data_IF_544999273589
#
_entry.id   IF_544999273589
#
_cell.length_a   1.000
_cell.length_b   1.000
_cell.length_c   1.000
_cell.angle_alpha   90.00
_cell.angle_beta   90.00
_cell.angle_gamma   90.00
#
_symmetry.space_group_name_H-M   'P 1'
#
loop_
_entity.id
_entity.type
_entity.pdbx_description
1 polymer ?
#
# COMPACT_ATOMS: atom_id res chain seq x y z
N UNK A 1 42.72 18.25 6.99
CA UNK A 1 42.63 17.02 6.90
C UNK A 1 41.17 16.70 7.84
N UNK A 2 39.88 16.57 7.54
CA UNK A 2 38.79 16.60 8.00
C UNK A 2 38.73 15.16 8.49
N UNK A 3 38.63 14.25 9.36
CA UNK A 3 38.22 12.94 9.95
C UNK A 3 37.22 12.68 9.35
N UNK A 4 37.02 11.27 8.89
CA UNK A 4 35.88 10.39 8.69
C UNK A 4 34.42 10.93 9.09
N UNK A 5 34.82 11.19 10.88
CA UNK A 5 33.65 11.14 11.80
C UNK A 5 33.26 12.43 11.28
N UNK A 6 33.92 13.91 11.21
CA UNK A 6 33.67 14.92 10.90
C UNK A 6 32.75 15.05 9.57
N UNK A 7 33.14 14.47 8.65
CA UNK A 7 32.47 14.18 7.51
C UNK A 7 30.92 13.16 7.38
N UNK A 8 30.81 12.72 8.32
CA UNK A 8 29.68 11.48 9.08
C UNK A 8 29.39 12.45 9.46
N UNK A 9 29.26 13.31 10.55
CA UNK A 9 28.41 14.27 11.27
C UNK A 9 27.90 15.34 10.40
N UNK A 10 28.59 15.67 9.49
CA UNK A 10 27.75 17.11 8.49
C UNK A 10 26.91 16.10 7.91
N UNK A 11 27.29 14.96 7.20
CA UNK A 11 26.33 14.19 6.13
C UNK A 11 24.80 14.52 6.96
N UNK A 12 24.95 13.82 8.57
CA UNK A 12 23.78 13.59 9.57
C UNK A 12 23.37 14.94 9.63
N UNK A 13 23.87 16.18 9.51
CA UNK A 13 23.53 17.58 10.14
C UNK A 13 23.01 18.30 8.71
N UNK A 14 22.98 17.44 7.86
CA UNK A 14 22.48 18.27 6.29
C UNK A 14 20.85 17.19 6.31
N UNK A 15 21.14 16.25 6.79
CA UNK A 15 19.99 15.39 6.53
C UNK A 15 19.08 15.35 7.77
N UNK A 16 19.36 16.11 8.17
CA UNK A 16 18.53 16.40 9.67
C UNK A 16 16.77 16.07 9.30
N UNK A 17 16.11 15.99 8.53
CA UNK A 17 14.66 15.76 8.11
C UNK A 17 14.65 14.49 7.35
N UNK A 18 16.29 13.49 7.22
CA UNK A 18 16.05 11.92 6.96
C UNK A 18 16.50 11.18 8.26
N UNK A 19 16.91 11.88 9.34
CA UNK A 19 17.33 11.24 10.48
C UNK A 19 17.03 9.62 10.58
N UNK A 20 15.50 9.71 10.99
CA UNK A 20 14.84 8.42 11.21
C UNK A 20 15.57 7.40 9.92
N UNK A 21 15.37 7.72 8.88
CA UNK A 21 15.31 6.75 8.15
C UNK A 21 17.23 6.16 8.02
N UNK A 22 17.80 6.92 7.69
CA UNK A 22 19.21 6.75 7.93
C UNK A 22 19.53 5.89 9.11
N UNK A 23 19.13 6.23 10.46
CA UNK A 23 19.23 5.52 11.37
C UNK A 23 18.75 3.89 11.24
N UNK A 24 17.49 3.77 10.51
CA UNK A 24 17.19 2.55 9.75
C UNK A 24 18.22 1.47 9.77
N UNK A 25 18.78 2.07 8.46
CA UNK A 25 19.55 1.74 7.35
C UNK A 25 20.83 1.50 8.45
N UNK A 26 21.68 2.47 9.13
CA UNK A 26 22.87 2.44 9.76
C UNK A 26 22.44 1.63 10.73
N UNK A 27 21.72 1.52 11.61
CA UNK A 27 21.67 0.20 12.99
C UNK A 27 21.52 -1.14 12.89
N UNK A 28 21.60 -1.62 11.23
CA UNK A 28 21.87 -2.81 10.64
C UNK A 28 23.48 -2.83 10.09
N UNK A 29 24.15 -2.06 10.01
CA UNK A 29 25.43 -2.03 9.02
C UNK A 29 26.18 -1.68 10.28
N UNK A 30 26.29 -0.84 11.28
CA UNK A 30 27.36 -0.22 11.81
C UNK A 30 27.71 -1.09 12.71
N UNK A 31 27.71 -2.77 12.42
CA UNK A 31 28.35 -3.62 13.20
C UNK A 31 29.55 -4.03 12.32
N UNK A 32 30.23 -3.33 11.31
CA UNK A 32 30.97 -3.78 10.51
C UNK A 32 31.36 -2.27 10.63
N UNK A 33 33.09 -2.06 10.83
CA UNK A 33 33.55 -0.89 10.76
C UNK A 33 34.26 -0.40 9.56
N UNK A 34 33.40 -1.51 8.34
CA UNK A 34 34.70 -1.06 6.92
C UNK A 34 33.75 -0.64 6.01
N UNK A 35 32.41 0.33 6.15
CA UNK A 35 31.42 0.84 5.17
C UNK A 35 31.89 2.31 4.41
N UNK A 36 32.43 1.78 3.39
CA UNK A 36 33.39 3.50 2.46
C UNK A 36 32.23 4.21 2.06
N UNK A 37 32.86 5.56 2.47
CA UNK A 37 32.32 6.97 1.47
C UNK A 37 30.79 6.33 -0.09
N UNK A 38 31.30 5.51 -1.06
CA UNK A 38 30.63 5.02 -1.65
C UNK A 38 29.53 4.10 -1.66
N UNK A 39 29.58 3.17 -0.74
CA UNK A 39 28.91 1.88 -0.31
C UNK A 39 27.34 3.24 0.37
N UNK A 40 27.68 4.50 1.37
CA UNK A 40 26.90 5.29 1.63
C UNK A 40 26.38 5.95 0.36
N UNK A 41 27.01 6.41 -0.24
CA UNK A 41 26.51 7.05 -1.71
C UNK A 41 24.94 6.15 -2.71
N UNK A 42 25.85 5.02 -2.67
CA UNK A 42 24.65 4.21 -3.34
C UNK A 42 23.64 3.69 -2.69
N UNK A 43 24.08 3.72 -1.43
CA UNK A 43 22.55 3.64 -0.41
C UNK A 43 21.58 4.77 -0.09
N UNK A 44 22.26 5.97 -0.46
CA UNK A 44 21.35 7.18 -0.49
C UNK A 44 20.90 7.66 -2.11
N UNK A 45 21.29 6.94 -2.88
CA UNK A 45 21.26 7.10 -4.54
C UNK A 45 20.14 6.13 -4.85
N UNK A 46 20.12 4.73 -3.67
CA UNK A 46 18.98 4.12 -3.80
C UNK A 46 17.53 4.05 -3.86
N UNK A 47 16.76 3.97 -4.59
CA UNK A 47 15.66 4.22 -4.71
C UNK A 47 14.27 3.50 -4.36
N UNK A 48 14.74 2.44 -3.69
CA UNK A 48 14.56 1.45 -2.68
C UNK A 48 14.63 1.61 -1.65
N UNK A 49 12.99 1.09 -0.96
CA UNK A 49 13.15 1.55 0.01
C UNK A 49 12.71 0.13 1.19
N UNK A 50 13.60 -0.40 1.99
CA UNK A 50 12.99 -2.09 2.43
C UNK A 50 12.68 -1.33 4.46
N UNK A 51 11.38 -1.36 4.54
CA UNK A 51 11.09 -0.89 5.91
C UNK A 51 10.93 -2.31 6.66
N UNK A 52 11.39 -2.47 7.91
CA UNK A 52 11.50 -3.86 8.88
C UNK A 52 10.80 -3.80 10.01
N UNK A 53 9.86 -4.98 10.31
CA UNK A 53 9.27 -4.16 11.19
C UNK A 53 9.81 -5.01 12.33
N UNK A 54 10.82 -3.80 13.17
CA UNK A 54 11.11 -3.81 14.50
C UNK A 54 10.39 -3.72 15.70
N UNK A 55 8.63 -3.80 15.80
CA UNK A 55 7.91 -4.00 16.47
C UNK A 55 7.35 -2.29 16.81
N UNK A 56 8.11 -1.44 16.26
CA UNK A 56 7.99 -0.10 16.50
C UNK A 56 6.76 0.59 15.42
N UNK A 57 6.20 1.77 15.46
CA UNK A 57 5.43 2.18 14.60
C UNK A 57 6.06 2.93 13.50
N UNK A 58 5.42 2.64 12.21
CA UNK A 58 6.34 3.30 10.99
C UNK A 58 6.07 4.27 10.88
N UNK A 59 7.07 5.82 10.95
CA UNK A 59 6.46 6.90 10.49
C UNK A 59 6.52 7.01 8.93
N UNK A 60 5.56 7.24 8.34
CA UNK A 60 5.52 7.19 6.65
C UNK A 60 5.86 8.81 6.95
N UNK A 61 5.81 9.72 6.84
CA UNK A 61 6.43 10.97 6.63
C UNK A 61 8.24 10.66 6.55
N UNK A 62 8.50 9.91 6.95
CA UNK A 62 10.30 9.58 6.93
C UNK A 62 10.31 8.54 6.07
N UNK A 63 9.70 8.45 4.78
CA UNK A 63 9.83 7.67 3.72
C UNK A 63 10.15 8.90 2.48
N UNK A 64 11.62 8.68 1.95
CA UNK A 64 11.71 9.53 1.11
C UNK A 64 10.59 9.50 -0.07
N UNK A 65 9.73 10.52 -0.35
CA UNK A 65 9.68 11.32 -1.35
C UNK A 65 9.81 10.85 -3.03
N UNK A 66 11.34 10.34 -3.29
CA UNK A 66 12.17 9.99 -4.70
C UNK A 66 11.99 8.43 -4.26
N UNK A 67 11.66 7.98 -3.61
CA UNK A 67 11.16 6.37 -3.36
C UNK A 67 10.74 5.89 -4.88
N UNK A 68 11.28 4.82 -5.60
CA UNK A 68 10.75 3.86 -6.43
C UNK A 68 10.45 2.51 -5.94
N UNK A 69 10.69 1.88 -5.34
CA UNK A 69 10.23 0.79 -4.54
C UNK A 69 10.26 0.67 -3.08
N UNK A 70 8.69 0.52 -2.85
CA UNK A 70 8.87 0.63 -0.84
C UNK A 70 8.31 -0.59 -0.93
N UNK A 71 8.72 -1.37 0.05
CA UNK A 71 8.76 -2.99 0.78
C UNK A 71 8.60 -2.46 2.32
N UNK A 72 7.34 -3.30 2.72
CA UNK A 72 7.24 -3.39 4.60
C UNK A 72 7.40 -4.54 4.45
N UNK A 73 7.93 -5.11 5.46
CA UNK A 73 8.06 -6.43 6.20
C UNK A 73 6.91 -7.00 6.60
N UNK A 74 6.40 -8.02 6.87
CA UNK A 74 5.44 -8.90 7.84
C UNK A 74 5.15 -8.37 8.99
N UNK A 75 3.87 -8.11 9.67
CA UNK A 75 3.78 -7.15 10.61
C UNK A 75 3.91 -5.68 11.21
N UNK A 76 4.21 -5.24 9.53
CA UNK A 76 4.84 -3.94 9.79
C UNK A 76 3.17 -2.91 10.59
N UNK A 77 3.19 -1.85 11.11
CA UNK A 77 2.19 -0.95 11.78
C UNK A 77 2.36 0.27 11.64
N UNK A 78 1.56 1.24 11.75
CA UNK A 78 1.55 2.35 11.81
C UNK A 78 0.97 2.85 13.05
N UNK A 79 1.12 4.29 13.90
CA UNK A 79 0.76 5.00 14.74
C UNK A 79 -0.93 4.29 14.62
N UNK A 80 -1.52 4.26 15.45
CA UNK A 80 -3.27 3.78 15.87
C UNK A 80 -4.02 4.86 15.06
N UNK A 81 -3.40 6.29 15.69
CA UNK A 81 -3.76 7.87 15.15
C UNK A 81 -3.93 8.08 13.63
N UNK A 82 -2.86 7.12 12.84
CA UNK A 82 -2.80 6.92 10.97
C UNK A 82 -3.83 6.91 10.71
N UNK A 83 -4.79 7.30 10.18
CA UNK A 83 -6.04 7.16 9.51
C UNK A 83 -5.84 6.81 8.24
N UNK A 84 -5.09 7.40 7.28
CA UNK A 84 -4.70 7.36 5.72
C UNK A 84 -3.69 6.57 5.41
N UNK A 85 -3.38 5.48 4.73
CA UNK A 85 -2.38 5.15 4.25
C UNK A 85 -2.35 5.94 2.53
N UNK A 86 -2.13 6.86 2.63
CA UNK A 86 -2.35 7.68 1.52
C UNK A 86 -0.75 7.68 0.76
N UNK A 87 -0.43 7.28 -0.91
CA UNK A 87 0.72 6.74 -1.37
C UNK A 87 0.95 8.13 -2.55
N UNK A 88 -0.06 8.88 -2.19
CA UNK A 88 -0.33 10.00 -3.32
C UNK A 88 1.22 10.95 -3.53
N UNK A 89 1.63 10.90 -2.46
CA UNK A 89 2.75 12.02 -2.34
C UNK A 89 4.12 11.07 -3.26
N UNK A 90 4.27 9.96 -3.16
CA UNK A 90 5.30 9.13 -3.94
C UNK A 90 5.35 9.14 -5.28
N UNK A 91 5.21 10.10 -5.89
CA UNK A 91 5.08 10.52 -7.71
C UNK A 91 5.98 9.44 -7.99
N UNK A 92 7.15 9.11 -7.95
CA UNK A 92 8.21 8.23 -8.80
C UNK A 92 7.97 6.83 -8.30
N UNK A 93 7.11 6.26 -7.17
CA UNK A 93 6.62 4.78 -6.91
C UNK A 93 6.50 4.01 -7.80
N UNK A 94 7.10 3.03 -7.90
CA UNK A 94 7.03 1.92 -9.51
C UNK A 94 6.48 0.69 -9.09
N UNK A 95 6.54 0.53 -7.63
CA UNK A 95 6.14 -0.76 -7.13
C UNK A 95 6.10 -0.40 -5.76
N UNK A 96 4.80 -1.22 -5.12
CA UNK A 96 4.64 -1.23 -3.51
C UNK A 96 4.50 -2.47 -3.51
N UNK A 97 5.59 -3.06 -2.60
CA UNK A 97 4.81 -4.44 -1.38
C UNK A 97 4.68 -4.04 -0.04
N UNK A 98 3.81 -5.12 0.47
CA UNK A 98 3.14 -4.98 1.98
C UNK A 98 3.33 -6.96 2.37
N UNK A 99 3.46 -6.93 3.27
CA UNK A 99 3.93 -8.18 4.10
C UNK A 99 2.84 -8.37 4.51
N UNK A 100 2.65 -9.38 5.47
CA UNK A 100 1.70 -10.06 5.87
C UNK A 100 1.28 -9.60 7.26
N UNK A 101 -0.11 -9.37 7.67
CA UNK A 101 -0.35 -8.57 8.76
C UNK A 101 -0.35 -7.35 9.15
N UNK A 102 -0.74 -6.51 7.81
CA UNK A 102 0.23 -5.29 8.27
C UNK A 102 -0.99 -4.20 8.20
N UNK A 103 -0.71 -3.21 8.94
CA UNK A 103 -1.23 -1.80 8.79
C UNK A 103 -2.89 -2.19 9.27
N UNK A 104 -3.10 -2.97 10.35
CA UNK A 104 -4.48 -3.09 10.34
C UNK A 104 -5.45 -1.82 11.37
N UNK A 105 -4.77 -0.42 11.34
CA UNK A 105 -5.12 0.66 11.66
C UNK A 105 -5.99 1.46 11.04
N UNK A 106 -5.29 1.77 9.75
CA UNK A 106 -5.40 2.54 8.35
C UNK A 106 -7.14 2.32 7.88
N UNK A 107 -8.02 3.72 7.94
CA UNK A 107 -9.49 3.33 7.44
C UNK A 107 -9.54 3.46 6.18
N UNK A 108 -8.47 4.40 5.30
CA UNK A 108 -8.47 5.06 4.34
C UNK A 108 -6.96 4.39 3.97
N UNK A 109 -7.19 3.61 2.21
CA UNK A 109 -5.86 3.17 1.02
C UNK A 109 -6.05 3.87 0.18
N UNK A 110 -4.75 4.87 0.04
CA UNK A 110 -4.93 5.69 -1.57
C UNK A 110 -3.74 5.59 -2.39
N UNK A 111 -4.04 5.26 -3.23
CA UNK A 111 -2.94 5.58 -4.61
C UNK A 111 -3.28 6.34 -5.70
N UNK A 112 -3.64 7.30 -5.85
CA UNK A 112 -3.68 8.47 -6.49
C UNK A 112 -3.04 8.98 -7.21
N UNK A 113 -2.92 9.38 -8.89
CA UNK A 113 -1.99 9.71 -9.83
C UNK A 113 -0.83 9.44 -9.69
N UNK A 114 -0.51 8.12 -9.76
CA UNK A 114 0.86 7.31 -9.39
C UNK A 114 1.39 7.11 -10.69
N UNK A 115 1.43 8.03 -11.77
CA UNK A 115 2.37 7.39 -13.34
C UNK A 115 2.80 6.62 -12.97
N UNK A 116 4.00 6.52 -12.66
CA UNK A 116 4.84 5.45 -12.64
C UNK A 116 4.96 4.04 -12.07
N UNK A 117 3.59 4.07 -10.94
CA UNK A 117 3.03 2.69 -10.65
C UNK A 117 3.14 1.86 -11.57
N UNK A 118 3.68 0.73 -11.03
CA UNK A 118 3.69 -0.68 -11.99
C UNK A 118 2.50 -1.77 -11.71
N UNK A 119 3.00 -1.36 -10.30
CA UNK A 119 2.57 -3.05 -9.29
C UNK A 119 2.40 -2.39 -7.85
N UNK A 120 1.28 -3.14 -7.55
CA UNK A 120 1.04 -3.12 -5.95
C UNK A 120 0.81 -4.58 -5.44
N UNK A 121 1.25 -5.13 -4.27
CA UNK A 121 1.14 -6.45 -4.11
C UNK A 121 1.03 -6.25 -2.57
N UNK A 122 -0.08 -6.93 -1.66
CA UNK A 122 -0.52 -6.80 -0.14
C UNK A 122 -0.63 -8.22 0.15
N UNK A 123 0.47 -8.04 1.20
CA UNK A 123 0.28 -9.95 1.66
C UNK A 123 -0.92 -10.13 2.57
N UNK A 124 -1.06 -11.22 3.24
CA UNK A 124 -2.43 -11.66 3.67
C UNK A 124 -2.55 -11.30 4.87
N UNK A 125 -4.21 -10.63 5.39
CA UNK A 125 -4.67 -10.20 6.70
C UNK A 125 -3.70 -8.91 6.72
N UNK A 126 -3.97 -8.35 5.78
CA UNK A 126 -3.32 -6.59 5.91
C UNK A 126 -4.51 -5.24 5.97
N UNK A 127 -4.31 -4.57 6.46
CA UNK A 127 -5.27 -3.60 6.16
C UNK A 127 -6.67 -3.90 6.76
N UNK A 128 -6.33 -4.61 7.89
CA UNK A 128 -7.68 -6.05 8.73
C UNK A 128 -7.84 -5.77 10.25
N UNK A 129 -8.64 -4.85 10.48
CA UNK A 129 -8.51 -5.00 11.89
C UNK A 129 -8.95 -5.86 12.97
N UNK A 130 -10.32 -5.85 12.21
CA UNK A 130 -11.58 -7.15 12.64
C UNK A 130 -12.17 -7.62 11.67
N UNK A 131 -11.67 -8.98 12.05
CA UNK A 131 -12.22 -10.02 10.84
C UNK A 131 -14.13 -9.83 10.93
N UNK A 132 -14.25 -10.43 12.10
CA UNK A 132 -15.43 -10.67 12.88
C UNK A 132 -16.35 -9.71 13.96
N UNK A 133 -15.88 -8.64 13.71
CA UNK A 133 -16.53 -7.05 14.38
C UNK A 133 -17.60 -6.53 13.55
N UNK A 134 -18.58 -6.36 13.80
CA UNK A 134 -19.85 -5.66 13.37
C UNK A 134 -19.60 -3.83 14.28
N UNK A 135 -18.64 -3.64 14.98
CA UNK A 135 -18.91 -2.65 16.07
C UNK A 135 -18.50 -1.43 15.81
N UNK A 136 -17.65 -0.99 14.99
CA UNK A 136 -17.08 0.36 14.25
C UNK A 136 -17.53 0.37 12.88
N UNK A 137 -18.89 1.65 12.71
CA UNK A 137 -19.73 1.61 11.27
C UNK A 137 -17.99 3.16 11.05
N UNK A 138 -17.27 2.65 10.84
CA UNK A 138 -16.40 3.68 10.03
C UNK A 138 -16.40 3.03 8.46
N UNK A 139 -16.72 4.04 7.54
CA UNK A 139 -16.42 3.85 6.62
C UNK A 139 -14.92 3.81 5.82
N UNK A 140 -14.54 2.34 5.87
CA UNK A 140 -12.77 2.22 5.40
C UNK A 140 -13.09 2.04 4.05
N UNK A 141 -12.31 2.45 3.47
CA UNK A 141 -12.48 2.98 1.73
C UNK A 141 -10.78 2.27 1.37
N UNK A 142 -11.25 1.98 0.03
CA UNK A 142 -9.60 1.15 -0.87
C UNK A 142 -9.87 2.37 -2.27
N UNK A 143 -9.08 2.78 -2.59
CA UNK A 143 -8.60 3.31 -3.79
C UNK A 143 -7.74 3.78 -4.81
N UNK A 144 -7.58 3.10 -5.73
CA UNK A 144 -6.69 2.98 -6.80
C UNK A 144 -7.01 3.61 -7.90
N UNK A 145 -6.56 5.12 -8.02
CA UNK A 145 -7.44 5.46 -9.34
C UNK A 145 -6.23 6.56 -9.99
N UNK A 146 -6.22 6.66 -11.35
CA UNK A 146 -5.91 7.84 -11.94
C UNK A 146 -3.88 7.22 -12.02
N UNK A 147 -3.78 5.75 -12.12
CA UNK A 147 -2.73 5.01 -11.93
C UNK A 147 -2.25 5.11 -13.03
N UNK A 148 -1.44 5.30 -14.69
CA UNK A 148 -1.25 5.38 -15.85
C UNK A 148 -0.87 4.33 -16.37
N UNK A 149 0.09 3.53 -15.55
CA UNK A 149 1.31 2.75 -16.28
C UNK A 149 0.87 1.28 -15.01
N UNK A 150 -0.01 1.51 -13.70
CA UNK A 150 -0.50 0.34 -13.43
C UNK A 150 -0.81 -0.61 -13.89
N UNK A 151 -0.38 -1.66 -13.83
CA UNK A 151 -0.38 -3.33 -14.37
C UNK A 151 -0.99 -4.69 -13.88
N UNK A 152 -0.56 -4.52 -12.58
CA UNK A 152 -0.64 -5.60 -11.38
C UNK A 152 -1.47 -5.16 -10.54
N UNK A 153 -2.67 -5.81 -9.66
CA UNK A 153 -3.25 -5.23 -8.07
C UNK A 153 -3.14 -6.56 -7.80
N UNK A 154 -2.53 -7.14 -7.08
CA UNK A 154 -2.67 -8.48 -6.01
C UNK A 154 -2.72 -8.55 -4.45
N UNK A 155 -3.84 -8.94 -4.03
CA UNK A 155 -4.20 -8.75 -2.67
C UNK A 155 -4.02 -9.99 -1.93
N UNK A 156 -3.43 -10.03 -0.81
CA UNK A 156 -3.91 -11.59 -0.12
C UNK A 156 -5.10 -11.65 0.33
N UNK A 157 -5.35 -12.92 0.76
CA UNK A 157 -6.38 -13.51 1.66
C UNK A 157 -6.93 -12.51 2.89
N UNK A 158 -7.96 -12.16 3.01
CA UNK A 158 -8.13 -11.64 4.51
C UNK A 158 -8.11 -10.18 4.36
N UNK A 159 -6.95 -9.46 3.80
CA UNK A 159 -6.53 -8.32 3.71
C UNK A 159 -7.81 -7.55 3.25
N UNK A 160 -8.01 -6.40 3.70
CA UNK A 160 -9.09 -5.67 3.77
C UNK A 160 -10.68 -5.93 4.21
N UNK A 161 -10.73 -7.06 4.78
CA UNK A 161 -11.99 -7.75 4.76
C UNK A 161 -12.90 -6.98 5.42
N UNK A 162 -12.57 -5.62 6.55
CA UNK A 162 -13.40 -4.42 6.83
C UNK A 162 -13.73 -3.14 6.40
N UNK A 163 -13.28 -3.25 4.64
CA UNK A 163 -12.97 -2.24 4.15
C UNK A 163 -14.80 -2.32 3.00
N UNK A 164 -15.63 -0.95 3.25
CA UNK A 164 -16.72 -1.02 2.63
C UNK A 164 -16.50 -0.22 1.19
N UNK A 165 -15.86 0.37 0.98
CA UNK A 165 -15.29 0.83 -0.70
C UNK A 165 -14.38 -0.21 -1.17
N UNK A 166 -14.51 0.19 -2.46
CA UNK A 166 -13.52 -0.46 -3.13
C UNK A 166 -13.49 0.08 -4.76
N UNK A 167 -12.72 0.98 -5.00
CA UNK A 167 -12.80 1.42 -6.35
C UNK A 167 -11.35 1.40 -7.09
N UNK A 168 -11.22 1.12 -8.01
CA UNK A 168 -10.50 1.04 -9.13
C UNK A 168 -11.08 1.46 -10.30
N UNK A 169 -10.69 2.69 -10.48
CA UNK A 169 -10.95 3.99 -11.80
C UNK A 169 -9.72 4.47 -11.88
N UNK A 170 -9.67 4.42 -14.00
CA UNK A 170 -8.87 5.51 -15.02
C UNK A 170 -7.66 4.44 -14.52
N UNK A 171 -7.26 3.21 -14.94
CA UNK A 171 -6.08 2.42 -14.43
C UNK A 171 -5.91 2.37 -16.28
N UNK A 172 -5.69 2.52 -17.35
CA UNK A 172 -6.02 2.45 -18.69
C UNK A 172 -4.55 1.14 -19.01
N UNK A 173 -3.88 0.87 -17.67
CA UNK A 173 -2.86 -0.50 -18.48
C UNK A 173 -3.15 -1.76 -17.39
N UNK A 174 -4.14 -1.61 -16.71
CA UNK A 174 -4.58 -2.50 -15.24
C UNK A 174 -4.81 -3.63 -16.34
N UNK A 175 -3.84 -4.95 -16.28
CA UNK A 175 -3.88 -6.31 -16.64
C UNK A 175 -4.49 -7.27 -15.82
N UNK A 176 -4.23 -7.04 -14.75
CA UNK A 176 -4.60 -8.46 -13.42
C UNK A 176 -5.24 -7.81 -12.18
N UNK A 177 -6.02 -8.31 -11.96
CA UNK A 177 -6.61 -7.87 -10.48
C UNK A 177 -6.34 -9.63 -10.02
N UNK A 178 -5.91 -9.90 -8.95
CA UNK A 178 -5.85 -10.89 -7.75
C UNK A 178 -5.90 -10.71 -6.54
N UNK A 179 -7.53 -10.98 -5.70
CA UNK A 179 -8.24 -10.66 -4.99
C UNK A 179 -8.27 -11.86 -3.70
N UNK A 180 -7.56 -11.98 -3.03
CA UNK A 180 -7.63 -13.73 -2.05
C UNK A 180 -7.18 -14.72 -3.12
N UNK A 181 -7.70 -16.13 -2.13
CA UNK A 181 -7.42 -17.23 -3.06
C UNK A 181 -8.73 -18.14 -3.92
N UNK A 182 -8.46 -18.88 -4.12
CA UNK A 182 -9.65 -20.04 -3.84
C UNK A 182 -9.72 -20.72 -2.78
N UNK A 183 -9.66 -20.72 -2.28
CA UNK A 183 -9.73 -20.90 -0.36
C UNK A 183 -10.51 -19.60 -0.09
N UNK A 184 -10.53 -20.22 1.24
CA UNK A 184 -11.46 -18.77 2.01
C UNK A 184 -10.80 -17.76 2.04
N UNK A 185 -11.15 -16.68 2.00
CA UNK A 185 -10.35 -15.47 1.42
C UNK A 185 -10.96 -14.06 2.40
N UNK A 186 -12.34 -14.10 2.81
CA UNK A 186 -13.01 -13.34 2.70
C UNK A 186 -12.74 -11.28 2.57
N UNK A 187 -11.58 -11.21 1.88
CA UNK A 187 -11.61 -10.21 1.33
C UNK A 187 -12.30 -8.96 1.03
N UNK A 188 -12.88 -7.68 1.56
CA UNK A 188 -13.96 -6.61 1.40
C UNK A 188 -14.93 -7.36 1.76
N UNK A 189 -14.96 -8.69 2.83
CA UNK A 189 -16.31 -9.22 3.09
C UNK A 189 -17.66 -8.35 3.52
N UNK A 190 -16.98 -7.46 4.76
CA UNK A 190 -17.77 -6.89 4.99
C UNK A 190 -18.24 -5.10 4.57
N UNK A 191 -18.25 -5.34 3.08
CA UNK A 191 -18.53 -4.92 2.32
C UNK A 191 -20.41 -4.32 2.20
N UNK A 192 -21.01 -4.53 2.89
CA UNK A 192 -21.99 -4.06 3.35
C UNK A 192 -22.57 -3.22 3.09
N UNK A 193 -24.29 -3.34 2.34
CA UNK A 193 -25.29 -2.74 2.16
C UNK A 193 -26.02 -2.31 3.60
N UNK A 194 -25.19 -1.21 4.57
CA UNK A 194 -25.75 -1.04 5.66
C UNK A 194 -27.28 -0.22 5.45
N UNK A 195 -28.14 -0.98 4.82
CA UNK A 195 -29.35 -0.39 5.05
C UNK A 195 -30.06 -0.71 6.02
N UNK A 196 -29.56 0.22 7.16
CA UNK A 196 -30.56 0.41 8.34
C UNK A 196 -30.88 1.55 8.53
N UNK A 197 -30.22 2.62 8.08
CA UNK A 197 -30.14 4.47 7.88
C UNK A 197 -30.36 4.97 6.85
N UNK A 198 -31.02 4.98 5.94
CA UNK A 198 -30.78 5.50 4.33
C UNK A 198 -29.22 6.11 3.86
N UNK A 199 -29.05 5.73 2.65
CA UNK A 199 -28.13 6.08 1.70
C UNK A 199 -26.91 5.77 1.78
N UNK A 200 -26.22 4.74 1.94
CA UNK A 200 -24.62 4.28 1.60
C UNK A 200 -24.71 3.14 0.98
N UNK A 201 -25.06 3.26 0.08
CA UNK A 201 -24.60 1.64 -1.13
C UNK A 201 -22.98 1.85 -0.61
N UNK A 202 -22.99 0.59 -0.50
CA UNK A 202 -21.27 0.33 -0.43
C UNK A 202 -20.87 0.41 -2.14
N UNK A 203 -20.16 1.02 -2.83
CA UNK A 203 -19.69 1.56 -3.34
C UNK A 203 -18.34 0.46 -4.63
N UNK A 204 -18.84 0.00 -5.46
CA UNK A 204 -17.62 -0.77 -6.25
C UNK A 204 -17.00 -0.45 -7.49
N UNK A 205 -16.03 0.47 -7.57
CA UNK A 205 -16.14 0.43 -8.80
C UNK A 205 -15.21 -0.40 -9.51
N UNK A 206 -15.16 -0.71 -10.67
CA UNK A 206 -14.23 -0.94 -11.97
C UNK A 206 -14.96 -0.16 -13.36
N UNK A 207 -14.03 0.52 -13.32
CA UNK A 207 -14.35 1.62 -14.46
C UNK A 207 -13.35 1.94 -14.95
N UNK A 208 -13.33 2.67 -16.24
CA UNK A 208 -12.16 2.70 -17.23
C UNK A 208 -11.00 1.96 -17.13
N UNK A 209 -11.03 0.34 -17.29
CA UNK A 209 -10.06 -0.26 -17.26
C UNK A 209 -10.27 -1.06 -18.86
N UNK A 210 -9.75 -0.66 -19.71
CA UNK A 210 -9.83 -0.85 -21.23
C UNK A 210 -8.62 -1.98 -21.24
N UNK A 211 -7.60 -2.41 -20.53
CA UNK A 211 -6.37 -3.06 -20.72
C UNK A 211 -6.65 -4.71 -19.81
N UNK A 212 -8.21 -4.60 -19.59
CA UNK A 212 -7.90 -5.39 -17.93
C UNK A 212 -8.20 -7.25 -19.05
N UNK A 213 -7.40 -8.01 -18.89
CA UNK A 213 -6.86 -9.59 -18.99
C UNK A 213 -7.68 -10.59 -18.13
N UNK A 214 -7.70 -10.49 -16.89
CA UNK A 214 -7.54 -11.38 -15.70
C UNK A 214 -8.30 -10.40 -14.61
N UNK A 215 -9.16 -10.94 -14.39
CA UNK A 215 -9.81 -11.06 -12.75
C UNK A 215 -9.99 -11.98 -11.66
N UNK A 216 -9.32 -12.56 -10.67
CA UNK A 216 -9.70 -13.58 -9.79
C UNK A 216 -9.28 -13.06 -8.44
N UNK A 217 -11.01 -13.62 -8.04
CA UNK A 217 -11.43 -13.18 -6.72
C UNK A 217 -11.69 -14.18 -5.97
N UNK A 218 -10.95 -14.37 -4.70
CA UNK A 218 -11.02 -15.32 -3.88
C UNK A 218 -12.40 -16.11 -3.36
N UNK A 219 -12.79 -16.65 -2.44
CA UNK A 219 -13.88 -17.52 -2.20
C UNK A 219 -13.96 -16.31 -0.68
N UNK A 220 -15.73 -15.70 -1.03
CA UNK A 220 -16.34 -15.29 0.16
C UNK A 220 -15.78 -14.08 -0.53
N UNK A 221 -14.91 -13.54 -1.03
CA UNK A 221 -14.53 -12.03 -0.87
C UNK A 221 -15.68 -11.15 -1.69
N UNK A 222 -15.77 -10.13 -1.09
CA UNK A 222 -17.22 -9.22 -1.69
C UNK A 222 -18.80 -9.92 -1.07
N UNK A 223 -18.44 -10.66 -0.21
CA UNK A 223 -19.56 -11.73 0.48
C UNK A 223 -21.04 -10.73 1.07
N UNK A 224 -20.90 -9.64 1.28
CA UNK A 224 -22.15 -8.66 1.91
C UNK A 224 -22.26 -7.62 0.66
N UNK A 225 -21.43 -8.05 -0.36
CA UNK A 225 -22.22 -6.74 -1.99
C UNK A 225 -23.14 -7.25 -2.34
N UNK A 226 -24.24 -6.62 -2.64
CA UNK A 226 -25.56 -6.72 -3.29
C UNK A 226 -24.98 -6.40 -4.87
N UNK A 227 -24.31 -5.97 -5.53
CA UNK A 227 -23.66 -5.59 -6.85
C UNK A 227 -22.10 -5.41 -6.80
N UNK A 228 -21.62 -5.63 -7.78
CA UNK A 228 -20.28 -5.22 -8.36
C UNK A 228 -20.29 -4.86 -9.94
N UNK A 229 -19.80 -3.33 -10.12
CA UNK A 229 -20.39 -2.70 -11.28
C UNK A 229 -19.16 -2.72 -12.26
N UNK A 230 -18.96 -3.26 -13.60
CA UNK A 230 -18.11 -2.73 -14.43
C UNK A 230 -18.73 -1.86 -15.08
N UNK A 231 -18.03 -0.71 -15.44
CA UNK A 231 -18.11 0.80 -16.39
C UNK A 231 -17.19 0.55 -16.92
N UNK A 232 -17.47 0.38 -18.67
CA UNK A 232 -16.31 0.39 -19.19
C UNK A 232 -16.82 0.61 -20.19
N UNK A 233 -16.22 1.97 -21.57
CA UNK A 233 -16.79 2.35 -22.38
C UNK A 233 -16.18 1.57 -23.74
N UNK A 234 -15.15 0.84 -23.33
CA UNK A 234 -14.72 0.04 -24.63
C UNK A 234 -14.43 -1.07 -24.67
N UNK A 235 -15.33 -1.98 -23.31
CA UNK A 235 -15.36 -3.47 -23.37
C UNK A 235 -16.08 -4.27 -24.24
N UNK A 236 -17.54 -3.57 -24.55
CA UNK A 236 -18.16 -4.20 -25.51
C UNK A 236 -17.83 -3.82 -27.14
N UNK A 237 -17.27 -4.29 -27.32
CA UNK A 237 -16.65 -4.30 -29.09
C UNK A 237 -16.71 -5.83 -29.20
N UNK A 238 -17.36 -6.24 -29.27
CA UNK A 238 -18.01 -7.82 -30.29
C UNK A 238 -16.73 -9.44 -29.42
#
# INVERSE_FOLDING_TARGET
MFDHLSILKYLVLIISNTLTLLKWIVDDWIVDSDVDASSLAQLISSRSVYVKATGEVIDLSSIPLSVEDLRFEDYSQVDSTVLSFNLSPFSHLKSLTIGDDSFGSPIEFIANGLNELISIHIGMNSFTRSRWSYAERWSREFHVKNCGCLRELIIGRYSFSDYCVFDLSNLPQLRTISIGTVDQSYNFYYAYDVDLIGENECDKWLKDLPSLESISIGRYSFGGCHSVRFESNDWMKE
#
